data_IF_000856562871
#
_entry.id   IF_000856562871
#
_cell.length_a   1.000
_cell.length_b   1.000
_cell.length_c   1.000
_cell.angle_alpha   90.00
_cell.angle_beta   90.00
_cell.angle_gamma   90.00
#
_symmetry.space_group_name_H-M   'P 1'
#
loop_
_entity.id
_entity.type
_entity.pdbx_description
1 polymer ?
#
# COMPACT_ATOMS: atom_id res chain seq x y z
N UNK A 1 -14.01 4.73 4.57
CA UNK A 1 -14.48 3.87 3.66
C UNK A 1 -14.61 2.73 4.84
N UNK A 2 -15.11 1.64 3.75
CA UNK A 2 -15.24 0.60 4.49
C UNK A 2 -13.94 -0.65 4.81
N UNK A 3 -13.73 -0.70 6.06
CA UNK A 3 -12.25 -1.47 6.17
C UNK A 3 -11.65 -2.89 5.43
N UNK A 4 -13.28 -2.86 4.77
CA UNK A 4 -13.50 -4.56 3.94
C UNK A 4 -12.81 -4.13 2.65
N UNK A 5 -13.19 -2.86 2.12
CA UNK A 5 -12.63 -2.08 0.87
C UNK A 5 -11.29 -2.00 0.85
N UNK A 6 -10.50 -1.38 2.07
CA UNK A 6 -9.18 -0.98 2.11
C UNK A 6 -8.36 -2.34 2.35
N UNK A 7 -8.88 -3.28 3.15
CA UNK A 7 -8.07 -4.99 2.66
C UNK A 7 -8.05 -5.03 1.22
N UNK A 8 -8.96 -5.06 0.50
CA UNK A 8 -8.72 -5.43 -0.83
C UNK A 8 -7.90 -4.69 -1.62
N UNK A 9 -7.71 -3.31 -1.40
CA UNK A 9 -7.23 -2.28 -2.22
C UNK A 9 -5.24 -2.72 -1.66
N UNK A 10 -5.89 -3.07 -0.64
CA UNK A 10 -3.95 -3.26 0.13
C UNK A 10 -3.77 -4.57 -1.06
N UNK A 11 -4.37 -5.84 -0.89
CA UNK A 11 -4.29 -6.82 -1.72
C UNK A 11 -3.88 -6.37 -3.32
N UNK A 12 -4.35 -5.63 -3.72
CA UNK A 12 -4.88 -4.61 -5.48
C UNK A 12 -2.94 -4.57 -5.32
N UNK A 13 -2.87 -3.83 -4.56
CA UNK A 13 -1.69 -2.48 -4.43
C UNK A 13 -0.38 -3.65 -4.47
N UNK A 14 -0.33 -4.82 -3.06
CA UNK A 14 0.61 -5.44 -3.05
C UNK A 14 0.97 -6.62 -4.36
N UNK A 15 -0.10 -7.14 -5.09
CA UNK A 15 -0.36 -7.55 -6.45
C UNK A 15 0.34 -6.94 -7.92
N UNK A 16 0.10 -5.19 -7.81
CA UNK A 16 0.78 -4.92 -8.67
C UNK A 16 1.93 -4.65 -8.07
N UNK A 17 2.23 -4.35 -7.07
CA UNK A 17 4.28 -4.20 -7.16
C UNK A 17 5.03 -5.47 -7.18
N UNK A 18 4.25 -6.59 -6.92
CA UNK A 18 4.90 -8.12 -7.48
C UNK A 18 5.04 -7.79 -8.96
N UNK A 19 4.35 -7.49 -9.64
CA UNK A 19 3.86 -7.72 -10.62
C UNK A 19 4.87 -6.76 -11.78
N UNK A 20 5.16 -5.55 -11.05
CA UNK A 20 6.30 -4.76 -11.40
C UNK A 20 7.35 -4.66 -10.97
N UNK A 21 7.91 -5.73 -10.06
CA UNK A 21 8.97 -6.11 -9.92
C UNK A 21 9.49 -7.41 -10.34
N UNK A 22 8.87 -8.09 -10.61
CA UNK A 22 8.88 -9.20 -11.80
C UNK A 22 9.37 -8.71 -13.15
N UNK A 23 8.59 -7.43 -14.00
CA UNK A 23 8.99 -6.42 -15.09
C UNK A 23 10.41 -5.99 -14.74
N UNK A 24 10.68 -5.60 -13.30
CA UNK A 24 11.83 -4.80 -13.30
C UNK A 24 13.25 -6.16 -13.60
N UNK A 25 12.84 -7.21 -13.50
CA UNK A 25 13.84 -7.95 -13.36
C UNK A 25 14.45 -8.30 -14.34
N UNK A 26 13.63 -7.72 -16.00
CA UNK A 26 13.55 -8.34 -17.19
C UNK A 26 13.57 -7.36 -18.10
N UNK A 27 13.55 -6.27 -17.51
CA UNK A 27 13.36 -4.39 -18.26
C UNK A 27 15.12 -4.23 -18.82
N UNK A 28 14.79 -3.18 -20.05
CA UNK A 28 16.27 -2.85 -20.04
C UNK A 28 16.34 -1.61 -19.31
N UNK A 29 17.31 -1.10 -18.71
CA UNK A 29 18.33 0.08 -17.99
C UNK A 29 16.98 1.31 -18.01
N UNK A 30 17.12 1.59 -19.01
CA UNK A 30 15.87 3.03 -19.79
C UNK A 30 15.08 2.59 -18.63
N UNK A 31 13.96 1.45 -19.13
CA UNK A 31 12.54 0.61 -18.80
C UNK A 31 12.90 0.56 -17.12
N UNK A 32 13.60 0.60 -16.34
CA UNK A 32 13.90 -0.01 -15.12
C UNK A 32 13.75 1.17 -14.10
N UNK A 33 14.31 2.22 -14.59
CA UNK A 33 14.10 3.78 -13.49
C UNK A 33 12.66 3.81 -13.62
N UNK A 34 12.05 3.72 -14.70
CA UNK A 34 10.18 4.50 -14.43
C UNK A 34 9.56 3.37 -13.63
N UNK A 35 9.85 1.91 -14.34
CA UNK A 35 9.54 1.41 -13.14
C UNK A 35 9.75 1.28 -11.71
N UNK A 36 10.94 1.17 -11.13
CA UNK A 36 11.14 1.70 -9.83
C UNK A 36 10.76 3.01 -9.37
N UNK A 37 9.98 3.99 -9.90
CA UNK A 37 9.53 5.26 -9.06
C UNK A 37 8.32 4.62 -9.26
N UNK A 38 7.74 4.24 -9.81
CA UNK A 38 6.42 3.51 -9.86
C UNK A 38 6.32 2.12 -8.61
N UNK A 39 7.03 1.59 -8.69
CA UNK A 39 7.29 0.91 -7.11
C UNK A 39 7.21 1.47 -5.88
N UNK A 40 8.01 2.90 -6.00
CA UNK A 40 7.85 3.71 -5.12
C UNK A 40 6.88 4.35 -4.67
N UNK A 41 6.49 5.03 -5.28
CA UNK A 41 4.75 5.36 -5.33
C UNK A 41 3.55 4.12 -4.74
N UNK A 42 3.86 3.42 -5.54
CA UNK A 42 2.61 1.96 -4.76
C UNK A 42 3.31 1.63 -3.59
N UNK A 43 4.24 1.58 -2.96
CA UNK A 43 4.91 1.52 -1.80
C UNK A 43 4.47 2.29 -0.46
N UNK A 44 4.62 3.70 -1.04
CA UNK A 44 4.26 4.93 -0.50
C UNK A 44 2.40 4.74 -0.72
N UNK A 45 1.58 4.39 -0.93
CA UNK A 45 0.09 4.36 -0.82
C UNK A 45 -0.15 2.94 0.02
N UNK A 46 0.70 1.78 -0.19
CA UNK A 46 0.15 0.93 0.37
C UNK A 46 0.57 0.79 1.96
N UNK A 47 1.51 1.66 2.41
CA UNK A 47 1.57 2.48 3.47
C UNK A 47 0.62 3.09 3.78
N UNK A 48 0.30 3.63 3.13
CA UNK A 48 -1.09 5.19 4.10
C UNK A 48 -2.11 4.29 4.23
N UNK A 49 -2.27 3.26 3.46
CA UNK A 49 -3.59 2.35 3.47
C UNK A 49 -3.71 2.03 4.66
N UNK A 50 -2.45 0.95 5.00
CA UNK A 50 -1.87 0.42 6.38
C UNK A 50 -1.84 1.22 7.24
N UNK A 51 -1.70 2.34 7.41
CA UNK A 51 -1.98 3.48 8.72
C UNK A 51 -2.97 3.38 8.66
N UNK A 52 -4.20 3.79 7.55
CA UNK A 52 -5.38 3.67 7.87
C UNK A 52 -6.40 2.74 8.87
N UNK A 53 -6.07 1.25 8.13
CA UNK A 53 -6.76 0.48 8.67
C UNK A 53 -6.08 0.53 9.96
N UNK A 54 -5.05 0.24 10.22
CA UNK A 54 -4.68 0.54 11.89
C UNK A 54 -5.25 1.46 12.31
N UNK A 55 -5.45 2.72 12.46
CA UNK A 55 -6.15 4.05 12.74
C UNK A 55 -7.33 3.34 13.16
N UNK A 56 -7.93 2.45 12.42
CA UNK A 56 -9.07 1.78 12.36
C UNK A 56 -9.51 0.84 13.06
N UNK A 57 -8.43 0.43 13.38
CA UNK A 57 -8.41 -0.72 14.29
C UNK A 57 -8.55 -1.05 15.94
N UNK A 58 -7.55 0.50 16.56
CA UNK A 58 -7.67 1.51 17.78
C UNK A 58 -9.13 2.21 18.03
N UNK A 59 -9.99 1.47 19.13
CA UNK A 59 -11.09 1.92 19.54
C UNK A 59 -10.59 3.45 20.53
N UNK A 60 -11.26 4.62 19.96
CA UNK A 60 -10.74 5.96 20.61
C UNK A 60 -10.28 5.65 22.16
N UNK A 61 -9.15 6.01 22.83
CA UNK A 61 -9.28 5.94 24.44
C UNK A 61 -10.30 6.40 24.61
N UNK A 62 -11.38 5.66 25.23
CA UNK A 62 -12.50 6.28 26.04
C UNK A 62 -12.82 7.23 27.51
N UNK A 63 -12.78 8.40 26.88
CA UNK A 63 -12.69 9.16 28.38
C UNK A 63 -13.62 8.88 29.20
N UNK A 64 -12.92 7.91 30.23
CA UNK A 64 -13.74 7.79 31.43
C UNK A 64 -13.64 8.97 31.99
N UNK A 65 -14.87 9.37 32.41
CA UNK A 65 -15.53 10.56 33.33
C UNK A 65 -14.99 10.05 34.36
N UNK A 66 -14.41 11.17 35.12
CA UNK A 66 -13.97 11.63 36.52
C UNK A 66 -15.34 11.68 37.59
#
# INVERSE_FOLDING_TARGET
MSIRLIAKDLYRITKEIEALEERLKTSTPQEADDLKLEIQRLRAERERLKKILEGHKSPPPYRLPK
#
